data_IF_248571592401
#
_entry.id   IF_248571592401
#
_cell.length_a   1.000
_cell.length_b   1.000
_cell.length_c   1.000
_cell.angle_alpha   90.00
_cell.angle_beta   90.00
_cell.angle_gamma   90.00
#
_symmetry.space_group_name_H-M   'P 1'
#
loop_
_entity.id
_entity.type
_entity.pdbx_description
1 polymer ?
#
# COMPACT_ATOMS: atom_id res chain seq x y z
N UNK A 1 -7.61 -10.43 0.02
CA UNK A 1 -7.83 -11.02 -1.24
C UNK A 1 -7.12 -9.95 -2.39
N UNK A 2 -8.04 -8.59 -2.63
CA UNK A 2 -7.57 -7.73 -3.59
C UNK A 2 -6.01 -7.64 -3.64
N UNK A 3 -5.13 -7.45 -2.64
CA UNK A 3 -3.77 -7.36 -2.79
C UNK A 3 -3.31 -8.56 -3.01
N UNK A 4 -3.56 -9.39 -2.42
CA UNK A 4 -3.16 -11.05 -2.97
C UNK A 4 -3.24 -11.02 -4.65
N UNK A 5 -4.36 -10.83 -5.07
CA UNK A 5 -4.02 -10.98 -6.68
C UNK A 5 -3.36 -9.90 -7.20
N UNK A 6 -3.33 -8.63 -6.76
CA UNK A 6 -3.20 -7.55 -7.14
C UNK A 6 -2.10 -7.36 -8.70
N UNK A 7 -1.35 -8.23 -8.41
CA UNK A 7 0.16 -8.62 -9.44
C UNK A 7 -0.74 -9.10 -10.85
N UNK A 8 -1.55 -10.24 -10.23
CA UNK A 8 -2.03 -10.71 -11.36
C UNK A 8 -3.20 -10.10 -12.59
N UNK A 9 -3.53 -9.10 -11.62
CA UNK A 9 -4.36 -7.88 -12.62
C UNK A 9 -3.54 -7.13 -12.83
N UNK A 10 -2.34 -6.48 -13.03
CA UNK A 10 -1.39 -5.50 -13.62
C UNK A 10 -0.95 -6.66 -14.76
N UNK A 11 -0.23 -7.77 -14.37
CA UNK A 11 0.29 -8.66 -15.53
C UNK A 11 -0.98 -8.49 -16.65
N UNK A 12 -2.28 -8.96 -15.87
CA UNK A 12 -3.46 -8.99 -17.26
C UNK A 12 -3.65 -8.14 -17.68
N UNK A 13 -3.16 -6.77 -17.08
CA UNK A 13 -3.24 -5.67 -18.07
C UNK A 13 -2.35 -4.94 -19.16
N UNK A 14 -0.83 -6.01 -18.74
CA UNK A 14 0.13 -5.63 -19.36
C UNK A 14 0.13 -6.99 -21.04
N UNK A 15 -0.99 -7.88 -20.80
CA UNK A 15 -0.53 -9.13 -21.62
C UNK A 15 -1.63 -8.65 -23.01
N UNK A 16 -2.00 -7.18 -23.17
CA UNK A 16 -2.98 -6.56 -24.07
C UNK A 16 -2.20 -6.37 -25.47
N UNK A 17 -3.25 -7.53 -26.54
CA UNK A 17 -2.84 -8.35 -27.60
C UNK A 17 -2.61 -6.74 -28.98
N UNK A 18 -3.27 -6.11 -28.83
CA UNK A 18 -3.25 -5.31 -30.13
C UNK A 18 -2.58 -4.20 -29.70
N UNK A 19 -1.50 -4.22 -29.00
CA UNK A 19 -0.34 -3.57 -28.93
C UNK A 19 -0.94 -1.56 -28.45
N UNK A 20 -2.11 -1.47 -27.85
CA UNK A 20 -2.68 -0.37 -27.85
C UNK A 20 -2.06 0.01 -26.31
N UNK A 21 -1.96 1.40 -26.07
CA UNK A 21 -1.87 1.96 -24.58
C UNK A 21 -2.65 1.33 -23.56
N UNK A 22 -2.03 0.60 -22.53
CA UNK A 22 -2.95 0.15 -21.29
C UNK A 22 -2.26 0.84 -19.89
N UNK A 23 -2.96 0.62 -18.94
CA UNK A 23 -2.57 0.61 -17.55
C UNK A 23 -0.86 0.35 -17.30
N UNK A 24 -0.63 1.09 -16.35
CA UNK A 24 1.02 0.25 -16.20
C UNK A 24 0.98 0.98 -15.19
N UNK A 25 1.39 0.30 -13.86
CA UNK A 25 1.88 0.50 -12.94
C UNK A 25 3.63 0.82 -12.92
N UNK A 26 3.89 2.30 -12.49
CA UNK A 26 5.68 2.15 -12.66
C UNK A 26 5.53 3.01 -11.10
N UNK A 27 4.43 3.79 -10.68
CA UNK A 27 5.02 4.58 -9.60
C UNK A 27 3.56 3.89 -8.27
N UNK A 28 4.23 4.69 -7.26
CA UNK A 28 3.06 4.97 -6.49
C UNK A 28 1.90 5.25 -6.37
N UNK A 29 1.83 6.04 -7.37
CA UNK A 29 0.32 6.70 -7.82
C UNK A 29 -0.44 5.85 -8.71
N UNK A 30 -0.13 5.44 -9.34
CA UNK A 30 -0.41 4.44 -10.58
C UNK A 30 -0.88 3.30 -10.04
N UNK A 31 -0.28 2.75 -8.70
CA UNK A 31 -0.27 1.54 -7.31
C UNK A 31 -1.76 1.94 -6.78
N UNK A 32 -1.69 3.54 -5.94
CA UNK A 32 -2.86 3.78 -5.14
C UNK A 32 -4.27 3.98 -5.94
N UNK A 33 -3.87 4.58 -7.41
CA UNK A 33 -5.63 4.42 -8.52
C UNK A 33 -6.00 2.95 -8.68
N UNK A 34 -4.77 2.35 -9.10
CA UNK A 34 -5.47 0.97 -9.36
C UNK A 34 -5.90 0.03 -8.30
N UNK A 35 -5.24 -0.17 -6.86
CA UNK A 35 -5.84 -0.38 -5.90
C UNK A 35 -7.11 0.33 -5.29
N UNK A 36 -7.44 1.74 -5.58
CA UNK A 36 -8.70 2.21 -5.34
C UNK A 36 -9.82 1.53 -6.20
N UNK A 37 -9.85 1.12 -7.59
CA UNK A 37 -10.55 1.11 -8.20
C UNK A 37 -11.02 -0.19 -7.72
N UNK A 38 -9.88 -1.29 -7.70
CA UNK A 38 -10.14 -2.62 -7.05
C UNK A 38 -10.94 -2.82 -5.77
N UNK A 39 -10.40 -1.85 -5.27
CA UNK A 39 -11.74 -2.37 -3.60
C UNK A 39 -12.92 -1.47 -3.88
N UNK A 40 -13.36 -0.54 -4.78
CA UNK A 40 -14.25 -0.67 -4.90
C UNK A 40 -15.46 -1.24 -5.15
N UNK A 41 -14.70 -2.58 -5.63
CA UNK A 41 -15.90 -4.12 -6.04
C UNK A 41 -16.05 -4.88 -4.69
N UNK A 42 -15.01 -4.71 -3.86
CA UNK A 42 -15.19 -5.16 -2.10
C UNK A 42 -15.83 -4.26 -1.50
N UNK A 43 -15.83 -2.66 -1.47
CA UNK A 43 -16.57 -1.97 -0.29
C UNK A 43 -17.55 -0.82 -1.16
N UNK A 44 -18.20 -0.77 -0.45
CA UNK A 44 -19.29 -0.26 -0.72
C UNK A 44 -18.83 1.36 -0.81
N UNK A 45 -18.01 1.62 0.00
CA UNK A 45 -17.48 3.07 -0.11
C UNK A 45 -16.02 2.93 0.12
N UNK A 46 -15.57 3.51 -0.56
CA UNK A 46 -13.44 3.86 -0.77
C UNK A 46 -13.13 5.19 -0.21
N UNK A 47 -12.97 6.15 1.17
CA UNK A 47 -12.93 7.23 1.07
C UNK A 47 -11.41 7.60 0.89
N UNK A 48 -10.69 8.62 1.18
CA UNK A 48 -9.30 9.17 0.82
C UNK A 48 -8.83 10.04 1.83
N UNK A 49 -7.48 9.80 2.07
CA UNK A 49 -7.44 10.98 3.33
C UNK A 49 -5.95 11.49 2.09
N UNK A 50 -5.51 12.20 2.20
CA UNK A 50 -4.21 13.03 1.60
C UNK A 50 -3.51 13.74 3.42
N UNK A 51 -2.11 13.27 2.80
CA UNK A 51 -1.51 14.01 4.17
C UNK A 51 0.03 14.38 3.44
N UNK A 52 0.65 15.10 4.53
CA UNK A 52 2.47 15.34 3.45
C UNK A 52 3.23 14.43 4.98
N UNK A 53 3.61 13.33 4.45
CA UNK A 53 4.68 12.53 5.34
C UNK A 53 5.65 13.36 5.61
N UNK A 54 6.18 13.16 6.37
CA UNK A 54 7.81 13.64 6.35
C UNK A 54 9.16 13.29 5.97
N UNK A 55 8.76 12.27 5.09
CA UNK A 55 9.38 11.35 3.97
C UNK A 55 9.67 12.00 2.66
N UNK A 56 8.41 12.22 2.71
CA UNK A 56 8.44 12.70 1.19
C UNK A 56 8.90 14.00 0.50
N UNK A 57 9.49 14.96 1.48
CA UNK A 57 9.79 16.24 0.74
C UNK A 57 8.84 17.24 0.45
N UNK A 58 7.71 17.29 1.60
CA UNK A 58 6.78 18.07 1.39
C UNK A 58 5.47 17.68 0.35
N UNK A 59 5.86 16.63 -0.38
CA UNK A 59 4.80 15.62 -1.06
C UNK A 59 3.89 15.28 -0.75
N UNK A 60 2.84 15.09 -1.18
CA UNK A 60 1.62 14.38 -0.38
C UNK A 60 1.55 13.03 -1.19
N UNK A 61 0.57 11.97 0.29
CA UNK A 61 0.75 11.29 -0.17
C UNK A 61 -0.94 10.57 0.60
N UNK A 62 -1.41 9.70 -0.48
CA UNK A 62 -2.65 9.46 -0.12
C UNK A 62 -3.24 8.16 0.30
N UNK A 63 -3.86 8.47 1.27
CA UNK A 63 -4.14 7.03 2.34
C UNK A 63 -6.22 6.52 1.57
N UNK A 64 -6.33 5.75 1.71
CA UNK A 64 -7.41 4.32 1.06
C UNK A 64 -8.05 4.14 2.79
N UNK A 65 -8.75 4.71 2.93
CA UNK A 65 -9.92 4.42 3.96
C UNK A 65 -11.37 3.57 3.68
N UNK A 66 -11.36 2.46 4.07
CA UNK A 66 -12.68 1.98 4.40
C UNK A 66 -13.36 1.18 5.67
N UNK A 67 -14.23 0.15 5.30
CA UNK A 67 -15.03 0.32 6.76
C UNK A 67 -15.44 1.26 7.59
N UNK A 68 -15.95 2.54 6.76
CA UNK A 68 -16.45 3.68 7.83
C UNK A 68 -14.77 4.09 8.25
N UNK A 69 -13.59 4.11 7.96
CA UNK A 69 -12.68 4.84 8.41
C UNK A 69 -12.21 4.18 9.57
N UNK A 70 -12.17 2.81 9.31
CA UNK A 70 -11.71 1.77 10.23
C UNK A 70 -10.37 0.67 10.27
N UNK A 71 -10.57 1.17 8.76
CA UNK A 71 -9.34 0.67 8.43
C UNK A 71 -8.43 1.60 7.45
N UNK A 72 -7.23 1.83 7.38
CA UNK A 72 -6.26 2.91 6.40
C UNK A 72 -5.48 2.00 5.63
N UNK A 73 -5.66 2.55 4.80
CA UNK A 73 -4.50 1.11 3.72
C UNK A 73 -3.44 2.20 2.99
N UNK A 74 -2.12 1.93 3.21
CA UNK A 74 -1.10 2.91 2.71
C UNK A 74 -0.63 1.62 1.62
N UNK A 75 -0.38 2.10 0.36
CA UNK A 75 0.29 1.46 -0.66
C UNK A 75 1.87 1.51 -0.92
N UNK A 76 2.54 0.68 -1.21
CA UNK A 76 4.14 1.37 -1.04
C UNK A 76 4.55 0.37 -2.30
N UNK A 77 5.49 0.96 -3.31
CA UNK A 77 6.33 0.16 -3.92
C UNK A 77 7.50 0.34 -3.96
N UNK A 78 7.95 -1.19 -4.36
CA UNK A 78 9.82 -0.82 -4.14
C UNK A 78 10.36 -0.28 -5.66
N UNK A 79 11.32 -0.05 -5.02
CA UNK A 79 11.84 0.60 -6.37
C UNK A 79 13.53 0.55 -6.21
N UNK A 80 14.79 1.22 -6.98
CA UNK A 80 15.96 1.13 -6.96
C UNK A 80 16.28 2.19 -6.00
N UNK A 81 15.47 3.11 -5.54
CA UNK A 81 15.50 4.29 -4.54
C UNK A 81 15.23 3.75 -3.43
N UNK A 82 14.38 3.24 -2.84
CA UNK A 82 13.79 2.90 -1.22
C UNK A 82 14.36 1.60 -0.74
N UNK A 83 15.62 1.45 -0.07
CA UNK A 83 15.94 0.41 0.89
C UNK A 83 15.03 -0.18 1.69
N UNK A 84 15.04 -1.50 2.10
CA UNK A 84 14.31 -2.07 3.05
C UNK A 84 14.10 -1.25 4.37
N UNK A 85 15.30 -0.88 4.53
CA UNK A 85 15.00 0.25 5.68
C UNK A 85 14.56 1.37 5.78
N UNK A 86 14.49 2.14 4.36
CA UNK A 86 13.75 3.48 4.50
C UNK A 86 12.37 3.03 4.22
N UNK A 87 11.80 1.42 3.40
CA UNK A 87 10.68 1.64 3.89
C UNK A 87 9.95 1.18 5.34
N UNK A 88 10.41 0.25 6.15
CA UNK A 88 9.99 0.30 7.39
C UNK A 88 10.41 1.51 8.17
N UNK A 89 10.84 2.52 8.05
CA UNK A 89 10.80 3.91 8.48
C UNK A 89 9.55 4.59 8.04
N UNK A 90 9.25 4.34 6.53
CA UNK A 90 8.01 5.10 6.52
C UNK A 90 6.87 4.48 6.58
N UNK A 91 6.33 3.04 7.22
CA UNK A 91 5.25 1.97 7.30
C UNK A 91 5.40 2.77 8.92
N UNK A 92 6.60 2.99 9.44
CA UNK A 92 6.18 3.49 11.14
C UNK A 92 6.23 4.82 11.27
N UNK A 93 6.33 5.80 10.25
CA UNK A 93 5.77 7.10 10.19
C UNK A 93 4.65 7.56 9.60
N UNK A 94 3.81 6.45 9.35
CA UNK A 94 2.67 5.77 9.11
C UNK A 94 1.71 5.63 9.95
N UNK A 95 2.20 5.00 10.63
CA UNK A 95 1.38 4.03 11.86
C UNK A 95 1.41 5.63 12.92
N UNK A 96 2.86 6.43 13.09
CA UNK A 96 2.28 6.90 13.91
C UNK A 96 1.77 8.00 14.00
N UNK A 97 1.28 8.75 12.50
CA UNK A 97 0.42 9.55 12.05
C UNK A 97 -1.08 9.16 12.77
N UNK A 98 -1.46 7.88 12.02
CA UNK A 98 -2.42 7.58 12.05
C UNK A 98 -3.29 6.76 13.71
N UNK A 99 -2.04 6.63 14.18
CA UNK A 99 -2.02 6.52 15.71
C UNK A 99 -2.33 7.67 16.27
N UNK A 100 -1.57 8.86 16.28
CA UNK A 100 -2.17 10.21 16.71
C UNK A 100 -3.64 10.58 16.39
N UNK A 101 -3.97 10.50 15.30
CA UNK A 101 -5.53 11.23 14.40
C UNK A 101 -6.41 9.89 15.71
N UNK A 102 -6.46 8.87 15.98
CA UNK A 102 -7.06 7.81 17.08
C UNK A 102 -8.00 7.54 15.66
N UNK A 103 -8.41 7.59 14.64
CA UNK A 103 -9.61 7.79 13.41
C UNK A 103 -9.57 5.91 13.47
N UNK A 104 -8.26 5.50 12.85
CA UNK A 104 -8.12 4.00 12.41
C UNK A 104 -7.55 2.97 13.30
N UNK A 105 -8.44 1.60 13.13
CA UNK A 105 -8.22 0.59 14.44
C UNK A 105 -7.13 -0.62 13.74
N UNK A 106 -6.86 -0.33 12.42
CA UNK A 106 -6.11 -0.99 11.68
C UNK A 106 -5.56 0.12 10.64
N UNK A 107 -4.19 0.20 10.42
CA UNK A 107 -3.15 0.38 9.51
C UNK A 107 -2.81 -0.99 8.33
N UNK A 108 -3.33 -0.87 7.34
CA UNK A 108 -2.94 -2.05 6.57
C UNK A 108 -1.61 -1.36 5.57
N UNK A 109 -0.85 -1.73 5.85
CA UNK A 109 0.70 -1.78 4.61
C UNK A 109 0.83 -3.11 3.69
N UNK A 110 0.71 -2.37 2.20
CA UNK A 110 1.27 -3.23 1.18
C UNK A 110 1.66 -2.37 0.23
N UNK A 111 2.77 -3.82 0.46
CA UNK A 111 3.79 -3.46 -0.35
C UNK A 111 4.16 -4.19 -1.37
N UNK A 112 3.88 -3.30 -2.85
CA UNK A 112 3.98 -4.33 -3.90
C UNK A 112 5.57 -3.93 -4.56
N UNK A 113 6.12 -5.07 -5.01
CA UNK A 113 7.23 -5.85 -4.79
C UNK A 113 7.02 -6.51 -6.38
N UNK A 114 6.98 -5.94 -7.44
CA UNK A 114 6.94 -6.79 -8.54
C UNK A 114 8.75 -7.40 -9.35
N UNK A 115 9.30 -6.74 -8.52
CA UNK A 115 10.80 -6.96 -8.77
C UNK A 115 11.41 -7.94 -8.10
N UNK A 116 10.86 -8.39 -7.01
CA UNK A 116 11.62 -9.02 -5.47
C UNK A 116 12.68 -8.67 -5.44
N UNK A 117 12.46 -7.14 -4.94
CA UNK A 117 13.65 -6.76 -4.36
C UNK A 117 14.12 -6.73 -2.93
N UNK A 118 12.61 -7.28 -2.38
CA UNK A 118 12.96 -7.49 -0.76
C UNK A 118 13.41 -8.89 -0.08
N UNK A 119 14.41 -9.41 0.21
CA UNK A 119 15.05 -10.47 0.10
C UNK A 119 14.17 -11.78 0.94
N UNK A 120 13.71 -10.89 2.14
CA UNK A 120 12.68 -11.84 2.65
C UNK A 120 11.91 -11.37 3.00
N UNK A 121 10.30 -11.36 2.44
CA UNK A 121 9.13 -10.84 2.67
C UNK A 121 8.27 -11.30 3.73
N UNK A 122 8.56 -12.60 4.30
CA UNK A 122 7.96 -13.14 5.45
C UNK A 122 8.30 -12.58 6.23
N UNK A 123 9.84 -12.28 6.36
CA UNK A 123 10.79 -11.65 8.05
C UNK A 123 10.26 -10.46 7.55
N UNK A 124 9.98 -9.32 6.62
CA UNK A 124 9.57 -7.94 6.76
C UNK A 124 8.23 -7.82 7.08
N UNK A 125 7.00 -8.87 7.06
CA UNK A 125 5.79 -8.75 7.61
C UNK A 125 5.45 -9.15 8.66
N UNK A 126 6.32 -9.71 9.38
CA UNK A 126 6.39 -9.99 10.36
C UNK A 126 7.24 -9.47 11.31
N UNK A 127 8.21 -8.85 11.05
CA UNK A 127 9.10 -7.62 11.70
C UNK A 127 7.76 -6.20 11.92
N UNK A 128 6.92 -6.34 10.73
CA UNK A 128 6.49 -4.93 10.79
C UNK A 128 4.90 -5.02 11.44
N UNK A 129 4.36 -6.11 11.15
CA UNK A 129 2.81 -6.56 11.80
C UNK A 129 3.24 -6.37 12.89
N UNK A 130 2.18 -5.39 13.95
CA UNK A 130 2.47 -5.37 15.34
C UNK A 130 0.67 -4.92 15.71
N UNK A 131 0.55 -5.27 17.04
CA UNK A 131 -0.98 -5.10 17.60
C UNK A 131 -0.26 -4.23 18.87
N UNK A 132 -0.92 -2.39 18.92
CA UNK A 132 -0.92 -1.50 20.36
C UNK A 132 -2.50 -1.65 20.52
N UNK A 133 -2.86 -0.90 21.72
CA UNK A 133 -4.02 -1.04 22.47
C UNK A 133 -5.07 0.08 21.06
N UNK A 134 -4.27 0.84 20.78
CA UNK A 134 -4.74 1.99 19.92
C UNK A 134 -4.76 2.04 17.79
N UNK A 135 -3.86 1.29 17.79
CA UNK A 135 -3.59 0.44 16.32
C UNK A 135 -2.93 -1.04 16.36
N UNK A 136 -3.90 -1.43 15.30
CA UNK A 136 -2.85 -2.41 15.13
C UNK A 136 -2.73 -2.26 13.32
N UNK A 137 -1.12 -3.03 13.13
CA UNK A 137 0.00 -2.81 11.68
C UNK A 137 -0.26 -4.05 11.39
N UNK A 138 -0.62 -4.34 10.18
CA UNK A 138 -0.35 -5.34 9.06
C UNK A 138 -0.18 -5.05 7.85
N UNK A 139 0.87 -5.41 7.35
CA UNK A 139 1.39 -6.04 6.54
C UNK A 139 1.80 -7.19 5.71
N UNK A 140 1.66 -6.62 4.40
CA UNK A 140 1.41 -7.35 3.00
C UNK A 140 2.31 -7.21 1.83
N UNK A 141 3.19 -8.13 1.55
CA UNK A 141 3.96 -8.09 0.58
C UNK A 141 3.51 -8.95 -0.84
N UNK A 142 3.48 -8.46 -1.89
CA UNK A 142 2.95 -9.12 -3.05
C UNK A 142 3.92 -8.55 -3.99
N UNK A 143 4.09 -9.25 -5.09
CA UNK A 143 3.71 -11.04 -5.14
C UNK A 143 4.89 -11.58 -4.07
N UNK A 144 4.96 -12.70 -3.95
CA UNK A 144 5.77 -13.23 -2.89
C UNK A 144 6.39 -14.32 -3.71
#
# INVERSE_FOLDING_TARGET
KVCQRFHSVVRQLRLRKDYRPTIEVEDEYDLQDLLCALLKVEFDEVATDDWTPPYTEGASRTTLLVNRDQIAIVAKKTGAGLTTKELTDQVLADAAHYRTQGRCSILFCFVYDPEGRIGSTKRLETTLTSVSEHCRIEVLVAPK
#
